data_IF_702461075366
#
_entry.id   IF_702461075366
#
_cell.length_a   1.000
_cell.length_b   1.000
_cell.length_c   1.000
_cell.angle_alpha   90.00
_cell.angle_beta   90.00
_cell.angle_gamma   90.00
#
_symmetry.space_group_name_H-M   'P 1'
#
loop_
_entity.id
_entity.type
_entity.pdbx_description
1 polymer ?
#
# COMPACT_ATOMS: atom_id res chain seq x y z
N UNK A 1 -5.06 -23.03 19.74
CA UNK A 1 -5.36 -22.45 18.34
C UNK A 1 -4.18 -22.16 17.70
N UNK A 2 -3.34 -23.09 16.63
CA UNK A 2 -2.01 -22.73 16.44
C UNK A 2 -2.46 -21.56 15.57
N UNK A 3 -1.70 -20.47 15.72
CA UNK A 3 -1.29 -19.30 15.41
C UNK A 3 -0.81 -19.64 13.86
N UNK A 4 -1.86 -19.29 12.75
CA UNK A 4 -1.72 -19.56 11.26
C UNK A 4 -1.10 -18.44 11.04
N UNK A 5 0.13 -18.10 11.33
CA UNK A 5 0.83 -16.74 10.58
C UNK A 5 1.47 -17.00 8.82
N UNK A 6 0.78 -16.48 8.08
CA UNK A 6 0.82 -16.29 6.98
C UNK A 6 2.16 -15.42 6.35
N UNK A 7 3.45 -16.26 6.04
CA UNK A 7 4.55 -15.21 5.36
C UNK A 7 4.28 -13.73 4.38
N UNK A 8 5.12 -12.44 4.77
CA UNK A 8 4.32 -11.51 3.90
C UNK A 8 5.71 -11.26 3.48
N UNK A 9 5.51 -11.33 1.97
CA UNK A 9 6.86 -10.92 1.08
C UNK A 9 7.66 -9.98 1.53
N UNK A 10 7.16 -8.97 2.34
CA UNK A 10 8.37 -7.89 2.90
C UNK A 10 8.77 -8.13 4.31
N UNK A 11 8.74 -9.52 5.04
CA UNK A 11 9.55 -10.12 6.34
C UNK A 11 10.85 -10.15 5.96
N UNK A 12 10.90 -10.38 4.65
CA UNK A 12 12.33 -10.95 4.35
C UNK A 12 13.05 -9.87 3.83
N UNK A 13 12.75 -8.64 3.79
CA UNK A 13 13.16 -7.61 3.45
C UNK A 13 13.74 -6.53 4.71
N UNK A 14 12.94 -6.68 6.02
CA UNK A 14 12.35 -6.38 7.18
C UNK A 14 13.46 -7.19 7.59
N UNK A 15 13.26 -8.60 7.89
CA UNK A 15 14.87 -9.24 8.24
C UNK A 15 16.06 -8.97 7.58
N UNK A 16 16.24 -9.20 6.64
CA UNK A 16 17.58 -8.48 5.89
C UNK A 16 18.05 -7.11 6.34
N UNK A 17 17.17 -6.11 6.29
CA UNK A 17 18.11 -4.57 7.38
C UNK A 17 18.57 -5.05 9.00
N UNK A 18 17.60 -6.05 9.51
CA UNK A 18 18.08 -6.43 10.78
C UNK A 18 19.16 -7.32 10.91
N UNK A 19 19.02 -8.41 9.88
CA UNK A 19 20.51 -9.50 9.94
C UNK A 19 22.01 -9.44 9.54
N UNK A 20 21.83 -7.90 8.53
CA UNK A 20 23.15 -7.71 8.38
C UNK A 20 24.33 -7.25 9.71
N UNK A 21 24.27 -7.68 10.85
CA UNK A 21 25.54 -7.42 11.80
C UNK A 21 26.27 -8.06 12.03
N UNK A 22 26.32 -9.21 11.84
CA UNK A 22 27.34 -10.59 11.98
C UNK A 22 28.60 -10.64 11.16
N UNK A 23 28.28 -9.64 9.51
CA UNK A 23 28.93 -9.69 8.33
C UNK A 23 30.06 -8.90 8.26
N UNK A 24 29.31 -7.25 8.50
CA UNK A 24 30.04 -6.57 7.63
C UNK A 24 30.31 -5.07 8.00
N UNK A 25 30.79 -5.07 9.54
CA UNK A 25 30.39 -3.50 9.98
C UNK A 25 29.75 -2.50 9.82
N UNK A 26 28.36 -2.89 9.23
CA UNK A 26 27.69 -1.92 8.59
C UNK A 26 26.24 -1.60 9.86
N UNK A 27 25.80 -0.53 10.17
CA UNK A 27 25.34 0.18 10.95
C UNK A 27 24.05 -0.38 10.67
N UNK A 28 23.16 -1.16 11.69
CA UNK A 28 21.96 -1.19 11.29
C UNK A 28 20.97 0.04 11.10
N UNK A 29 19.84 0.06 10.54
CA UNK A 29 19.22 0.85 10.33
C UNK A 29 17.67 0.70 11.10
N UNK A 30 16.99 1.88 11.20
CA UNK A 30 15.99 1.84 12.16
C UNK A 30 14.90 1.12 11.02
N UNK A 31 13.75 0.25 11.36
CA UNK A 31 13.14 -0.46 10.58
C UNK A 31 11.85 0.18 10.83
N UNK A 32 11.01 1.11 10.14
CA UNK A 32 9.68 1.88 9.80
C UNK A 32 8.95 0.64 9.40
N UNK A 33 7.76 0.55 9.66
CA UNK A 33 6.68 -0.14 8.80
C UNK A 33 5.43 0.35 8.89
N UNK A 34 5.10 1.45 7.92
CA UNK A 34 4.02 1.69 7.73
C UNK A 34 2.86 1.21 7.00
N UNK A 35 1.97 1.82 6.92
CA UNK A 35 0.64 0.71 6.02
C UNK A 35 -0.81 1.41 6.44
N UNK A 36 -2.16 1.12 5.89
CA UNK A 36 -3.41 1.20 6.51
C UNK A 36 -3.69 0.51 7.48
N UNK A 37 -4.75 0.77 8.06
CA UNK A 37 -4.98 -0.27 9.45
C UNK A 37 -5.23 -1.75 8.80
N UNK A 38 -5.68 -2.69 10.09
CA UNK A 38 -5.39 -3.82 9.81
C UNK A 38 -4.84 -4.76 8.74
N UNK A 39 -3.62 -3.83 7.85
CA UNK A 39 -2.87 -4.63 7.23
C UNK A 39 -1.75 -5.77 7.91
N UNK A 40 -1.64 -6.32 9.08
CA UNK A 40 -0.59 -6.78 9.91
C UNK A 40 0.49 -6.14 10.30
N UNK A 41 0.70 -5.13 10.09
CA UNK A 41 2.12 -4.54 10.56
C UNK A 41 2.59 -4.80 11.93
N UNK A 42 1.82 -5.01 12.96
CA UNK A 42 1.88 -5.25 14.46
C UNK A 42 2.74 -7.23 14.42
N UNK A 43 1.55 -7.64 13.53
CA UNK A 43 2.00 -8.75 13.45
C UNK A 43 2.71 -9.38 13.04
N UNK A 44 3.33 -8.86 11.80
CA UNK A 44 4.77 -8.67 10.93
C UNK A 44 5.58 -8.72 11.42
N UNK A 45 5.72 -7.77 12.75
CA UNK A 45 7.30 -7.77 13.11
C UNK A 45 7.00 -7.97 14.19
N UNK A 46 5.93 -8.44 15.30
CA UNK A 46 6.01 -9.33 15.98
C UNK A 46 6.70 -10.78 15.57
N UNK A 47 6.00 -11.26 14.57
CA UNK A 47 6.77 -12.42 14.43
C UNK A 47 7.96 -12.92 13.65
N UNK A 48 8.48 -11.29 13.10
CA UNK A 48 9.99 -11.37 12.96
C UNK A 48 11.10 -10.81 13.97
N UNK A 49 10.59 -10.59 15.38
CA UNK A 49 10.90 -10.96 16.39
C UNK A 49 11.23 -12.16 17.06
N UNK A 50 12.17 -12.78 17.04
CA UNK A 50 12.06 -14.60 17.23
C UNK A 50 12.75 -14.62 18.73
N UNK A 51 12.94 -13.63 19.45
CA UNK A 51 13.34 -13.34 20.71
C UNK A 51 12.97 -12.33 22.00
N UNK A 52 11.38 -13.01 21.99
CA UNK A 52 10.75 -12.34 22.71
C UNK A 52 11.56 -11.74 24.38
N UNK A 53 12.18 -12.64 24.96
CA UNK A 53 12.81 -12.31 26.44
C UNK A 53 13.77 -10.77 26.27
N UNK A 54 14.24 -10.80 24.86
CA UNK A 54 15.16 -9.96 24.95
C UNK A 54 14.76 -8.86 23.82
N UNK A 55 13.49 -8.65 23.60
CA UNK A 55 12.37 -7.67 22.79
C UNK A 55 11.93 -6.78 23.57
N UNK A 56 12.35 -5.43 23.70
CA UNK A 56 11.51 -4.24 24.75
C UNK A 56 9.99 -3.70 23.99
N UNK A 57 9.31 -4.31 24.40
CA UNK A 57 7.57 -3.53 23.69
C UNK A 57 6.86 -2.45 24.41
N UNK A 58 6.65 -1.64 23.19
CA UNK A 58 6.01 -0.61 23.83
C UNK A 58 4.89 -0.06 22.94
N UNK A 59 3.53 -0.51 23.43
CA UNK A 59 2.17 -0.71 22.45
C UNK A 59 1.66 0.52 22.68
N UNK A 60 1.43 1.65 22.05
CA UNK A 60 1.43 3.38 22.21
C UNK A 60 -0.51 2.80 22.17
N UNK A 61 -0.98 1.84 22.15
CA UNK A 61 -2.61 1.90 21.74
C UNK A 61 -3.08 2.12 23.34
N UNK A 62 -2.30 1.38 24.02
CA UNK A 62 -2.90 1.39 25.50
C UNK A 62 -2.71 3.25 25.92
N UNK A 63 -3.70 3.41 26.57
CA UNK A 63 -4.44 4.83 26.91
C UNK A 63 -2.83 5.46 28.07
N UNK A 64 -2.41 4.53 28.90
CA UNK A 64 -2.05 4.62 30.08
C UNK A 64 -0.44 4.76 29.79
N UNK A 65 0.21 3.87 29.34
CA UNK A 65 1.72 4.12 28.49
C UNK A 65 2.15 5.18 27.47
N UNK A 66 1.22 5.74 26.77
CA UNK A 66 0.56 6.35 25.57
C UNK A 66 1.25 8.09 26.50
N UNK A 67 0.19 7.97 27.57
CA UNK A 67 0.46 8.81 28.79
C UNK A 67 1.49 9.35 29.43
N UNK A 68 2.16 8.19 29.70
CA UNK A 68 3.59 7.99 30.46
C UNK A 68 4.60 8.47 29.70
N UNK A 69 4.39 8.43 28.10
CA UNK A 69 5.53 8.28 27.18
C UNK A 69 5.38 9.73 26.58
N UNK A 70 4.22 10.92 26.72
CA UNK A 70 3.48 12.17 26.02
C UNK A 70 4.27 13.16 27.81
N UNK A 71 3.97 12.49 29.14
CA UNK A 71 4.17 13.41 30.20
C UNK A 71 5.90 13.70 30.74
N UNK A 72 6.77 12.53 30.02
CA UNK A 72 8.03 12.26 30.58
C UNK A 72 9.08 12.33 29.31
N UNK A 73 9.24 13.51 28.93
CA UNK A 73 10.25 13.51 27.96
C UNK A 73 11.75 13.02 28.49
N UNK A 74 12.15 11.88 27.15
CA UNK A 74 13.64 10.91 27.42
C UNK A 74 13.19 9.38 28.34
N UNK A 75 12.04 9.10 28.98
CA UNK A 75 11.64 8.44 29.48
C UNK A 75 12.36 6.94 28.98
N UNK A 76 11.74 7.05 27.61
CA UNK A 76 12.58 5.28 26.60
C UNK A 76 14.07 5.28 26.84
N UNK A 77 14.80 6.62 26.34
CA UNK A 77 15.75 6.27 26.98
C UNK A 77 16.29 5.83 28.47
N UNK A 78 15.91 6.43 29.33
CA UNK A 78 16.01 5.88 30.87
C UNK A 78 15.95 4.80 30.86
N UNK A 79 14.71 4.34 30.47
CA UNK A 79 14.35 2.71 30.55
C UNK A 79 15.01 1.85 29.81
N UNK A 80 16.20 2.45 28.81
CA UNK A 80 16.45 1.30 27.72
C UNK A 80 18.03 1.28 28.36
N UNK A 81 18.36 2.56 29.22
CA UNK A 81 19.76 2.35 30.17
C UNK A 81 19.73 1.63 30.71
N UNK A 82 18.55 1.97 31.63
CA UNK A 82 18.41 0.79 33.02
C UNK A 82 18.50 -0.63 33.03
N UNK A 83 17.75 -1.38 31.68
CA UNK A 83 17.65 -1.98 31.18
C UNK A 83 18.92 -3.47 30.46
N UNK A 84 19.27 -4.45 31.12
CA UNK A 84 20.04 -5.29 31.08
C UNK A 84 19.27 -6.75 29.74
N UNK A 85 20.27 -6.98 28.93
CA UNK A 85 20.01 -8.24 27.86
C UNK A 85 19.12 -7.90 27.02
N UNK A 86 18.50 -6.77 26.73
CA UNK A 86 17.57 -6.33 25.61
C UNK A 86 18.80 -5.71 24.64
N UNK A 87 18.41 -6.42 23.44
CA UNK A 87 18.77 -5.59 22.16
C UNK A 87 18.06 -5.50 20.95
N UNK A 88 16.53 -5.64 21.60
CA UNK A 88 15.49 -5.17 20.08
C UNK A 88 14.41 -4.31 20.73
N UNK A 89 13.76 -3.77 20.09
CA UNK A 89 13.01 -2.53 20.65
C UNK A 89 11.70 -2.39 19.75
N UNK A 90 10.45 -2.66 19.85
CA UNK A 90 9.01 -2.86 19.50
C UNK A 90 8.24 -1.47 19.90
N UNK A 91 7.95 -0.34 18.69
CA UNK A 91 7.42 0.49 19.09
C UNK A 91 6.13 0.20 18.06
N UNK A 92 4.91 -0.13 18.99
CA UNK A 92 3.72 0.12 18.14
C UNK A 92 2.66 0.97 18.31
N UNK A 93 2.47 1.97 16.60
CA UNK A 93 1.34 3.22 16.48
C UNK A 93 2.27 4.59 17.18
N UNK A 94 3.78 4.44 16.78
CA UNK A 94 4.16 6.07 16.89
C UNK A 94 3.67 6.66 16.70
N UNK A 95 3.34 7.24 15.96
CA UNK A 95 2.10 8.34 15.48
C UNK A 95 1.19 8.60 16.77
N UNK A 96 0.87 7.89 18.14
CA UNK A 96 0.25 8.45 18.56
C UNK A 96 1.52 9.35 19.82
N UNK A 97 2.60 9.16 19.78
CA UNK A 97 3.48 9.80 20.53
C UNK A 97 5.05 9.61 19.80
N UNK A 98 4.48 10.81 18.67
CA UNK A 98 5.55 11.23 17.96
C UNK A 98 7.17 11.55 18.36
N UNK A 99 7.16 12.09 19.09
CA UNK A 99 8.60 12.38 20.15
C UNK A 99 9.28 11.37 20.34
N UNK A 100 8.61 9.69 20.69
CA UNK A 100 9.83 9.37 20.82
C UNK A 100 10.89 8.76 19.15
N UNK A 101 10.50 8.95 18.35
CA UNK A 101 11.40 9.21 17.72
C UNK A 101 12.56 10.16 17.89
N UNK A 102 12.93 11.05 18.83
CA UNK A 102 13.75 11.81 19.33
C UNK A 102 14.41 10.96 20.08
N UNK A 103 14.30 10.15 20.97
CA UNK A 103 14.82 9.18 22.00
C UNK A 103 15.71 7.92 21.41
N UNK A 104 14.38 7.36 20.00
CA UNK A 104 15.13 6.26 19.30
C UNK A 104 16.60 7.34 18.47
N UNK A 105 16.24 8.44 17.72
CA UNK A 105 17.45 9.28 17.36
C UNK A 105 18.57 9.10 18.20
N UNK A 106 18.22 9.56 19.59
CA UNK A 106 18.90 9.94 20.84
C UNK A 106 19.89 8.60 20.86
N UNK A 107 19.51 7.34 21.32
CA UNK A 107 20.34 6.59 21.08
C UNK A 107 21.11 5.78 20.24
N UNK A 108 20.00 5.72 18.61
CA UNK A 108 20.69 5.06 17.46
C UNK A 108 21.89 5.70 17.74
N UNK A 109 22.18 7.32 17.72
CA UNK A 109 23.43 7.76 17.37
C UNK A 109 24.52 7.44 18.57
N UNK A 110 24.04 7.41 19.77
CA UNK A 110 24.82 6.86 20.78
C UNK A 110 25.47 5.62 21.01
N UNK A 111 25.07 5.11 20.32
CA UNK A 111 25.65 3.16 19.79
C UNK A 111 24.75 2.62 18.92
N UNK A 112 24.80 2.91 17.42
CA UNK A 112 23.96 2.25 16.43
C UNK A 112 23.52 0.58 16.71
N UNK A 113 24.68 0.17 16.76
CA UNK A 113 24.77 -1.64 17.27
C UNK A 113 24.04 -2.05 18.71
N UNK A 114 23.78 -1.09 19.30
CA UNK A 114 23.08 -1.75 21.05
C UNK A 114 21.37 -2.25 20.91
N UNK A 115 20.90 -1.52 20.19
CA UNK A 115 19.62 -1.67 20.02
C UNK A 115 19.20 -1.90 18.39
N UNK A 116 18.10 -3.13 17.78
CA UNK A 116 17.28 -3.09 16.49
C UNK A 116 15.82 -2.44 17.19
N UNK A 117 15.75 -1.40 16.30
CA UNK A 117 13.99 -0.54 16.33
C UNK A 117 13.90 -1.04 15.22
N UNK A 118 12.37 -1.43 15.58
CA UNK A 118 11.29 -1.72 14.55
C UNK A 118 10.16 -0.86 14.85
N UNK A 119 9.64 -0.20 14.21
CA UNK A 119 8.51 0.72 14.22
C UNK A 119 7.15 0.69 13.59
N UNK A 120 5.98 0.18 14.03
CA UNK A 120 5.01 0.62 13.13
C UNK A 120 4.13 1.64 13.45
N UNK A 121 3.29 2.39 12.29
CA UNK A 121 2.54 3.10 12.46
C UNK A 121 1.31 3.22 11.15
N UNK A 122 0.13 3.94 11.36
CA UNK A 122 -0.76 3.87 10.61
C UNK A 122 -0.93 5.01 9.95
N UNK A 123 -0.32 6.22 10.29
CA UNK A 123 -0.07 7.76 9.69
C UNK A 123 1.33 8.28 9.22
N UNK A 124 1.36 8.78 8.36
CA UNK A 124 2.76 9.34 7.64
C UNK A 124 2.52 11.04 8.27
N UNK A 125 1.26 11.01 8.53
CA UNK A 125 1.03 12.88 8.50
C UNK A 125 1.72 13.26 9.82
N UNK A 126 1.03 12.41 11.19
CA UNK A 126 1.20 12.78 12.30
C UNK A 126 2.76 12.58 12.48
N UNK A 127 3.73 11.77 12.00
CA UNK A 127 5.22 11.35 11.71
C UNK A 127 5.85 13.03 11.29
N UNK A 128 5.18 13.11 10.16
CA UNK A 128 5.98 14.93 9.13
C UNK A 128 4.91 15.70 10.44
N UNK A 129 4.56 15.98 10.95
CA UNK A 129 3.84 17.14 11.67
C UNK A 129 4.70 17.34 12.84
N UNK A 130 4.30 16.31 13.63
CA UNK A 130 5.23 16.64 14.95
C UNK A 130 6.67 16.30 15.29
N UNK A 131 7.24 15.29 14.37
CA UNK A 131 8.82 15.17 14.25
C UNK A 131 9.34 16.02 12.96
N UNK A 132 10.05 16.93 13.11
CA UNK A 132 10.76 17.80 12.01
C UNK A 132 12.01 16.26 11.36
N UNK A 133 12.33 15.99 11.94
CA UNK A 133 13.75 14.47 11.28
C UNK A 133 12.94 13.30 11.79
N UNK A 134 12.39 12.59 10.59
CA UNK A 134 11.90 11.36 10.09
C UNK A 134 13.76 10.76 9.95
N UNK A 135 14.23 10.76 10.95
CA UNK A 135 15.45 9.90 11.26
C UNK A 135 16.41 10.20 9.76
N UNK A 136 16.14 11.20 8.84
CA UNK A 136 17.40 11.02 7.42
C UNK A 136 18.32 10.42 7.67
N UNK A 137 18.87 8.91 6.97
CA UNK A 137 19.63 8.41 6.49
C UNK A 137 20.16 7.04 7.69
N UNK A 138 19.11 7.00 8.91
CA UNK A 138 18.75 6.08 9.52
C UNK A 138 17.95 5.06 9.47
N UNK A 139 16.86 5.31 8.83
CA UNK A 139 15.58 4.71 8.79
C UNK A 139 15.78 3.64 7.35
N UNK A 140 14.98 2.62 7.34
CA UNK A 140 14.52 1.82 6.10
C UNK A 140 12.83 2.05 6.18
N UNK A 141 12.32 2.86 5.69
CA UNK A 141 10.82 3.00 6.06
C UNK A 141 10.56 2.05 4.58
N UNK A 142 9.28 0.75 5.26
CA UNK A 142 8.41 0.11 4.64
C UNK A 142 7.18 0.16 4.35
N UNK A 143 6.29 -0.23 3.17
CA UNK A 143 4.55 0.43 3.61
C UNK A 143 4.15 -0.97 3.01
N UNK A 144 3.49 -1.76 4.35
CA UNK A 144 2.60 -2.92 4.32
C UNK A 144 1.34 -2.65 3.78
N UNK A 145 1.31 -3.47 2.42
CA UNK A 145 -0.44 -3.45 1.56
C UNK A 145 -1.07 -4.46 2.75
N UNK A 146 -2.34 -4.40 2.10
CA UNK A 146 -3.60 -5.76 1.98
C UNK A 146 -2.48 -7.15 1.26
N UNK A 147 -3.00 -7.85 1.70
CA UNK A 147 -2.55 -9.42 0.82
C UNK A 147 -2.67 -8.85 -0.56
N UNK A 148 -1.51 -9.35 -1.45
CA UNK A 148 -1.63 -9.01 -2.81
C UNK A 148 -1.57 -10.76 -3.11
N UNK A 149 -1.38 -10.74 -5.04
CA UNK A 149 -1.71 -12.03 -5.25
C UNK A 149 -0.34 -13.10 -5.36
N UNK A 150 1.07 -11.87 -5.33
CA UNK A 150 2.28 -12.58 -5.08
C UNK A 150 2.18 -13.15 -4.17
N UNK A 151 1.42 -12.77 -2.98
CA UNK A 151 1.32 -13.32 -1.70
C UNK A 151 0.65 -14.95 -1.20
N UNK A 152 -0.14 -14.86 -2.51
CA UNK A 152 -1.15 -16.21 -2.84
C UNK A 152 -0.34 -16.85 -3.50
N UNK A 153 0.10 -17.09 -4.53
CA UNK A 153 0.43 -17.60 -5.62
C UNK A 153 1.83 -17.53 -6.28
N UNK A 154 2.40 -18.40 -6.92
CA UNK A 154 3.58 -17.64 -7.73
C UNK A 154 3.66 -16.93 -8.93
N UNK A 155 4.41 -16.24 -8.97
CA UNK A 155 4.13 -15.00 -9.83
C UNK A 155 5.54 -15.10 -10.83
N UNK A 156 5.85 -15.19 -12.06
CA UNK A 156 6.60 -15.59 -12.82
C UNK A 156 6.83 -14.16 -13.71
N UNK A 157 5.74 -13.67 -14.21
CA UNK A 157 5.78 -12.70 -15.05
C UNK A 157 5.88 -11.29 -14.63
N UNK A 158 6.20 -10.39 -15.19
CA UNK A 158 6.39 -8.83 -14.74
C UNK A 158 7.71 -8.69 -13.35
N UNK A 159 8.48 -7.68 -13.24
CA UNK A 159 9.90 -7.16 -13.14
C UNK A 159 9.87 -7.96 -11.28
N UNK A 160 8.94 -9.15 -11.14
CA UNK A 160 8.97 -9.68 -9.50
C UNK A 160 9.74 -10.93 -9.45
N UNK A 161 11.05 -11.03 -10.65
CA UNK A 161 11.68 -12.07 -10.76
C UNK A 161 12.60 -12.47 -9.17
N UNK A 162 12.32 -13.37 -8.71
CA UNK A 162 12.73 -13.45 -7.02
C UNK A 162 12.26 -13.23 -5.90
N UNK A 163 11.22 -12.88 -6.31
CA UNK A 163 10.29 -12.84 -5.11
C UNK A 163 9.66 -14.34 -4.78
N UNK A 164 9.93 -14.50 -3.23
CA UNK A 164 9.51 -16.21 -3.21
C UNK A 164 7.91 -15.29 -2.77
N UNK A 165 6.85 -16.75 -2.94
CA UNK A 165 5.42 -16.63 -2.83
C UNK A 165 5.66 -16.32 -1.38
N UNK A 166 4.54 -15.35 -0.76
CA UNK A 166 3.66 -15.56 0.47
C UNK A 166 3.09 -16.94 0.54
N UNK A 167 2.41 -17.41 1.74
CA UNK A 167 1.94 -18.25 2.07
C UNK A 167 0.27 -18.18 2.62
N UNK A 168 -0.22 -17.51 1.72
CA UNK A 168 -1.71 -17.03 2.15
C UNK A 168 -2.27 -18.19 1.21
N UNK A 169 -3.80 -18.46 1.59
CA UNK A 169 -4.41 -19.49 0.89
C UNK A 169 -4.72 -18.83 -0.17
N UNK A 170 -4.39 -19.24 -1.62
CA UNK A 170 -5.46 -18.77 -2.78
C UNK A 170 -6.92 -18.55 -3.07
N UNK A 171 -7.23 -17.30 -2.55
CA UNK A 171 -8.92 -17.29 -3.19
C UNK A 171 -9.49 -16.93 -4.67
N UNK A 172 -10.48 -17.13 -4.58
CA UNK A 172 -11.52 -16.70 -5.99
C UNK A 172 -10.91 -16.03 -5.74
N UNK A 173 -11.31 -14.88 -7.69
CA UNK A 173 -11.09 -14.26 -8.23
C UNK A 173 -12.19 -13.35 -7.55
N UNK A 174 -13.65 -13.90 -7.74
CA UNK A 174 -15.23 -12.93 -7.51
C UNK A 174 -14.81 -12.55 -5.96
N UNK A 175 -13.79 -13.53 -5.17
CA UNK A 175 -14.28 -12.95 -3.80
C UNK A 175 -12.92 -11.86 -3.72
N UNK A 176 -12.07 -11.71 -4.11
CA UNK A 176 -11.00 -11.01 -3.92
C UNK A 176 -11.99 -9.35 -4.97
N UNK A 177 -12.40 -9.96 -5.88
CA UNK A 177 -13.17 -8.48 -6.95
C UNK A 177 -14.18 -8.09 -5.85
N UNK A 178 -15.22 -8.56 -4.78
CA UNK A 178 -15.81 -8.32 -4.30
C UNK A 178 -15.61 -7.91 -2.71
N UNK A 179 -14.32 -8.36 -2.15
CA UNK A 179 -14.10 -8.49 -0.43
C UNK A 179 -13.03 -7.91 -0.32
N UNK A 180 -12.00 -7.43 -1.36
CA UNK A 180 -10.83 -6.78 -1.28
C UNK A 180 -9.74 -8.30 -0.29
N UNK A 181 -8.52 -7.79 0.00
CA UNK A 181 -7.71 -9.02 0.32
C UNK A 181 -7.13 -8.62 1.81
N UNK A 182 -7.89 -7.60 2.60
CA UNK A 182 -7.62 -7.39 4.39
C UNK A 182 -6.94 -8.73 4.77
N UNK A 183 -5.92 -9.06 5.56
CA UNK A 183 -5.66 -9.94 5.56
C UNK A 183 -6.26 -11.01 6.96
N UNK A 184 -7.01 -10.25 7.82
CA UNK A 184 -8.06 -10.67 8.49
C UNK A 184 -8.82 -11.93 8.63
N UNK A 185 -9.32 -11.21 7.05
CA UNK A 185 -10.56 -12.12 6.18
C UNK A 185 -9.66 -13.36 5.85
N UNK A 186 -8.48 -13.56 5.91
CA UNK A 186 -8.26 -14.85 5.21
C UNK A 186 -8.46 -15.86 6.86
N UNK A 187 -8.49 -15.23 7.88
CA UNK A 187 -8.60 -16.34 9.17
C UNK A 187 -10.09 -16.41 9.62
N UNK A 188 -11.04 -15.58 8.60
CA UNK A 188 -13.14 -15.08 9.11
C UNK A 188 -13.20 -16.50 8.11
N UNK A 189 -14.68 -16.56 8.59
CA UNK A 189 -15.54 -17.34 7.84
C UNK A 189 -15.93 -16.39 6.67
N UNK A 190 -16.34 -16.72 5.54
CA UNK A 190 -17.18 -15.66 4.89
C UNK A 190 -17.98 -15.13 4.82
N UNK A 191 -19.37 -15.96 5.56
CA UNK A 191 -20.14 -15.12 6.17
C UNK A 191 -20.34 -13.84 7.11
N UNK A 192 -18.80 -13.46 7.47
CA UNK A 192 -18.42 -12.69 8.35
C UNK A 192 -17.63 -11.09 8.39
N UNK A 193 -17.47 -11.67 6.58
CA UNK A 193 -16.45 -10.56 5.68
C UNK A 193 -17.29 -8.90 5.50
N UNK A 194 -18.55 -9.30 5.49
CA UNK A 194 -19.24 -8.34 5.34
C UNK A 194 -18.80 -6.87 6.60
N UNK A 195 -19.23 -7.88 7.63
CA UNK A 195 -19.33 -7.43 8.83
C UNK A 195 -17.86 -6.77 9.18
N UNK A 196 -16.92 -7.09 9.07
CA UNK A 196 -15.56 -7.41 9.56
C UNK A 196 -15.49 -5.76 8.49
N UNK A 197 -16.16 -5.85 7.40
CA UNK A 197 -15.23 -4.56 6.21
C UNK A 197 -15.97 -3.26 6.25
N UNK A 198 -17.65 -3.51 7.14
CA UNK A 198 -17.94 -2.20 7.55
C UNK A 198 -17.93 -2.02 8.90
N UNK A 199 -17.32 -2.59 9.81
CA UNK A 199 -16.38 -2.14 11.36
C UNK A 199 -15.10 -2.02 10.99
N UNK A 200 -14.67 -1.96 9.79
CA UNK A 200 -13.56 -1.24 8.84
C UNK A 200 -13.72 0.57 8.82
N UNK A 201 -14.80 0.56 7.98
CA UNK A 201 -15.26 1.47 7.39
C UNK A 201 -15.76 2.81 8.86
N UNK A 202 -16.02 2.14 9.49
CA UNK A 202 -17.24 2.87 10.63
C UNK A 202 -15.60 3.39 11.58
N UNK A 203 -14.81 2.48 12.04
CA UNK A 203 -13.53 2.91 13.03
C UNK A 203 -12.55 3.48 11.83
N UNK A 204 -12.51 3.89 10.39
CA UNK A 204 -11.37 4.22 10.12
C UNK A 204 -12.25 5.83 10.14
N UNK A 205 -13.31 6.21 10.16
CA UNK A 205 -13.91 7.31 10.11
C UNK A 205 -13.76 8.01 11.30
N UNK A 206 -14.24 7.61 12.21
CA UNK A 206 -14.11 7.54 13.78
C UNK A 206 -12.83 7.81 13.88
N UNK A 207 -12.00 7.09 13.72
CA UNK A 207 -10.27 7.06 14.62
C UNK A 207 -8.99 7.90 13.82
N UNK A 208 -9.23 7.87 12.70
CA UNK A 208 -8.15 8.51 11.83
C UNK A 208 -8.61 9.60 11.97
N UNK A 209 -9.94 9.95 11.24
CA UNK A 209 -10.01 11.46 10.72
C UNK A 209 -10.31 12.56 12.12
N UNK A 210 -11.73 11.88 13.17
CA UNK A 210 -11.14 12.80 13.85
C UNK A 210 -10.06 13.07 14.76
N UNK A 211 -9.49 12.14 15.05
CA UNK A 211 -8.48 12.03 16.08
C UNK A 211 -6.82 13.53 15.31
N UNK A 212 -6.98 13.21 13.46
CA UNK A 212 -6.47 13.79 13.09
C UNK A 212 -6.17 15.46 13.20
N UNK A 213 -7.80 15.76 13.58
CA UNK A 213 -7.82 17.08 13.30
C UNK A 213 -7.81 18.19 12.37
N UNK A 214 -8.01 16.98 11.15
CA UNK A 214 -7.42 17.63 9.67
C UNK A 214 -8.18 18.27 9.30
N UNK A 215 -10.14 17.71 9.74
CA UNK A 215 -10.76 18.20 8.52
C UNK A 215 -12.31 19.02 9.91
N UNK A 216 -12.11 20.29 9.49
CA UNK A 216 -13.05 21.51 10.13
C UNK A 216 -14.45 20.50 10.04
N UNK A 217 -14.60 20.30 8.87
CA UNK A 217 -15.88 19.89 8.76
C UNK A 217 -16.17 18.06 8.14
N UNK A 218 -16.53 17.63 9.43
CA UNK A 218 -16.20 16.53 9.30
C UNK A 218 -17.80 15.76 8.11
N UNK A 219 -19.07 16.72 7.84
CA UNK A 219 -19.58 16.16 7.37
C UNK A 219 -19.22 16.20 5.59
N UNK A 220 -18.45 17.78 5.23
CA UNK A 220 -18.25 17.45 4.12
C UNK A 220 -16.74 15.98 3.75
N UNK A 221 -16.18 15.86 4.37
CA UNK A 221 -15.27 14.67 4.81
C UNK A 221 -15.99 13.75 4.37
N UNK A 222 -16.98 13.49 4.98
CA UNK A 222 -18.10 12.47 4.61
C UNK A 222 -18.04 12.18 3.01
N UNK A 223 -18.98 13.42 3.00
CA UNK A 223 -19.56 12.97 1.47
C UNK A 223 -18.40 13.23 0.71
N UNK A 224 -17.18 13.60 0.62
CA UNK A 224 -16.18 13.44 0.07
C UNK A 224 -15.59 12.04 0.50
N UNK A 225 -15.67 11.21 0.98
CA UNK A 225 -14.70 10.00 1.40
C UNK A 225 -15.76 8.61 -0.10
N UNK A 226 -17.11 9.26 0.50
CA UNK A 226 -18.58 8.47 -0.47
C UNK A 226 -17.81 8.79 -1.79
N UNK A 227 -17.83 9.74 -2.48
CA UNK A 227 -18.18 10.27 -3.83
C UNK A 227 -16.23 9.92 -4.14
N UNK A 228 -15.15 9.80 -3.54
CA UNK A 228 -13.55 9.37 -3.41
C UNK A 228 -14.27 7.88 -3.68
N UNK A 229 -14.49 7.08 -2.76
CA UNK A 229 -15.09 5.58 -3.70
C UNK A 229 -15.55 5.16 -4.14
N UNK A 230 -16.62 6.12 -4.74
CA UNK A 230 -17.46 6.01 -6.19
C UNK A 230 -16.39 5.87 -7.81
N UNK A 231 -15.67 7.29 -7.60
CA UNK A 231 -14.95 7.52 -8.10
C UNK A 231 -13.58 6.93 -8.59
N UNK A 232 -13.34 5.82 -7.45
CA UNK A 232 -12.02 4.99 -7.46
C UNK A 232 -11.50 4.54 -8.53
N UNK A 233 -10.61 4.63 -8.94
CA UNK A 233 -10.34 4.15 -10.48
C UNK A 233 -10.16 5.17 -11.28
N UNK A 234 -11.15 6.49 -11.46
CA UNK A 234 -10.60 8.05 -12.32
C UNK A 234 -9.71 8.13 -12.51
N UNK A 235 -9.48 9.56 -13.34
CA UNK A 235 -8.84 10.79 -13.23
C UNK A 235 -9.66 11.34 -12.86
N UNK A 236 -9.04 11.89 -11.20
CA UNK A 236 -9.30 13.18 -10.36
C UNK A 236 -9.46 13.93 -11.12
N UNK A 237 -10.93 14.93 -11.03
CA UNK A 237 -11.69 16.19 -11.45
C UNK A 237 -11.94 16.98 -10.30
N UNK A 238 -10.77 17.61 -9.47
CA UNK A 238 -10.61 18.49 -8.45
C UNK A 238 -11.82 19.53 -8.32
N UNK A 239 -11.94 20.54 -9.60
CA UNK A 239 -13.12 21.04 -9.38
C UNK A 239 -14.36 20.49 -9.56
N UNK A 240 -14.54 19.83 -10.67
CA UNK A 240 -16.22 19.01 -10.25
C UNK A 240 -16.62 18.55 -8.98
N UNK A 241 -15.38 17.76 -8.40
CA UNK A 241 -15.72 17.52 -7.13
C UNK A 241 -15.90 18.32 -6.09
N UNK A 242 -14.79 19.36 -5.77
CA UNK A 242 -15.36 20.67 -5.17
C UNK A 242 -16.45 21.29 -5.59
N UNK A 243 -16.91 21.76 -6.39
CA UNK A 243 -18.22 21.71 -6.78
C UNK A 243 -19.45 20.94 -6.30
N UNK A 244 -19.64 19.21 -6.10
CA UNK A 244 -20.54 18.28 -6.05
C UNK A 244 -20.32 18.29 -4.35
N UNK A 245 -19.74 18.69 -3.47
CA UNK A 245 -19.51 18.55 -2.11
C UNK A 245 -19.83 19.94 -1.54
N UNK A 246 -19.62 21.00 -2.20
CA UNK A 246 -19.97 22.51 -1.42
C UNK A 246 -18.59 22.85 -0.81
N UNK A 247 -17.46 22.72 -1.56
CA UNK A 247 -16.34 23.23 -0.63
C UNK A 247 -14.53 23.98 -1.83
N UNK A 248 -14.10 23.95 -1.09
CA UNK A 248 -12.89 24.67 -2.40
C UNK A 248 -12.15 23.45 -2.56
N UNK A 249 -11.30 24.05 -4.19
CA UNK A 249 -10.41 22.93 -4.64
C UNK A 249 -9.53 22.61 -4.01
N UNK A 250 -8.93 23.15 -2.95
CA UNK A 250 -7.63 22.99 -2.23
C UNK A 250 -7.99 22.08 -1.01
N UNK A 251 -9.15 22.79 -0.28
CA UNK A 251 -10.20 21.68 0.44
C UNK A 251 -10.33 20.31 0.08
N UNK A 252 -10.24 20.07 -1.15
CA UNK A 252 -10.43 18.38 -1.62
C UNK A 252 -9.54 17.94 -2.19
N UNK A 253 -8.30 18.91 -2.54
CA UNK A 253 -7.05 18.22 -2.13
C UNK A 253 -6.60 18.19 -1.12
N UNK A 254 -6.33 18.44 -0.18
CA UNK A 254 -6.14 18.52 1.33
C UNK A 254 -7.05 16.93 1.85
N UNK A 255 -7.88 16.87 1.47
CA UNK A 255 -8.87 15.72 1.57
C UNK A 255 -7.87 14.30 0.97
N UNK A 256 -7.85 14.49 -0.34
CA UNK A 256 -7.35 13.50 -0.94
C UNK A 256 -5.65 12.94 -0.29
N UNK A 257 -4.88 13.99 -0.06
CA UNK A 257 -3.23 13.74 0.50
C UNK A 257 -4.27 13.66 2.07
N UNK A 258 -4.97 13.71 2.79
CA UNK A 258 -5.45 12.56 4.07
C UNK A 258 -5.41 11.22 3.63
N UNK A 259 -6.11 10.68 2.61
CA UNK A 259 -6.18 9.60 2.29
C UNK A 259 -4.68 8.57 1.48
N UNK A 260 -3.98 9.44 1.51
CA UNK A 260 -2.50 9.22 1.02
C UNK A 260 -1.85 9.22 2.19
N UNK A 261 -1.88 10.09 3.02
CA UNK A 261 -0.89 10.19 4.00
C UNK A 261 -1.35 9.18 5.30
N UNK A 262 -2.71 8.35 5.31
CA UNK A 262 -2.91 7.63 5.93
C UNK A 262 -3.30 5.98 5.47
N UNK A 263 -2.67 6.41 4.31
CA UNK A 263 -2.63 4.73 2.78
C UNK A 263 -3.63 4.07 2.56
N UNK A 264 -4.74 5.03 2.99
CA UNK A 264 -6.45 4.70 2.17
C UNK A 264 -6.15 4.61 0.95
N UNK A 265 -5.54 6.09 0.42
CA UNK A 265 -5.42 6.53 -1.18
C UNK A 265 -4.32 5.99 -1.95
N UNK A 266 -4.65 5.55 -3.06
CA UNK A 266 -3.22 5.54 -4.16
C UNK A 266 -3.42 6.48 -5.34
N UNK A 267 -2.10 6.99 -5.53
CA UNK A 267 -2.25 8.31 -6.27
C UNK A 267 -1.27 7.64 -7.35
N UNK A 268 -1.82 7.62 -8.68
CA UNK A 268 -0.89 6.60 -9.37
C UNK A 268 -0.71 7.97 -10.93
N UNK A 269 0.31 8.56 -10.83
CA UNK A 269 0.48 9.94 -12.35
C UNK A 269 1.17 8.90 -13.38
N UNK A 270 0.86 10.53 -14.21
CA UNK A 270 0.61 9.68 -15.94
C UNK A 270 2.01 9.94 -15.97
N UNK A 271 2.32 8.70 -16.80
CA UNK A 271 3.58 8.06 -17.65
C UNK A 271 4.61 9.75 -18.38
N UNK A 272 5.11 10.29 -17.75
CA UNK A 272 5.79 11.57 -18.55
C UNK A 272 7.32 11.85 -17.96
N UNK A 273 8.38 12.00 -19.09
CA UNK A 273 9.58 12.22 -18.22
C UNK A 273 9.69 13.75 -18.16
N UNK A 274 8.69 14.61 -18.15
CA UNK A 274 8.73 16.12 -18.35
C UNK A 274 7.49 16.81 -17.54
N UNK A 275 7.89 18.26 -17.18
CA UNK A 275 6.65 18.81 -16.80
C UNK A 275 5.23 18.56 -16.13
N UNK A 276 4.99 18.16 -17.79
CA UNK A 276 3.26 17.33 -17.40
C UNK A 276 3.21 16.60 -16.75
N UNK A 277 3.83 15.17 -16.24
CA UNK A 277 3.29 14.57 -15.27
C UNK A 277 3.62 15.42 -14.42
N UNK A 278 3.58 16.45 -13.67
CA UNK A 278 3.22 17.10 -12.45
C UNK A 278 1.85 17.17 -12.30
N UNK A 279 1.69 18.34 -13.49
CA UNK A 279 0.22 18.94 -13.48
C UNK A 279 -0.59 18.47 -14.59
N UNK A 280 -0.56 16.83 -14.79
CA UNK A 280 -1.76 16.03 -15.50
C UNK A 280 -2.72 15.67 -14.08
N UNK A 281 -3.47 15.38 -14.64
CA UNK A 281 -4.82 15.00 -13.35
C UNK A 281 -4.49 12.99 -13.15
N UNK A 282 -3.91 13.37 -12.09
CA UNK A 282 -3.75 11.77 -11.11
C UNK A 282 -4.82 10.42 -11.52
N UNK A 283 -4.59 9.88 -11.55
CA UNK A 283 -5.33 8.85 -11.54
C UNK A 283 -5.74 7.98 -9.50
N UNK A 284 -6.85 7.95 -9.10
CA UNK A 284 -6.55 7.92 -7.61
C UNK A 284 -7.46 6.63 -7.13
N UNK A 285 -7.05 5.79 -6.36
CA UNK A 285 -7.41 4.35 -6.04
C UNK A 285 -7.63 4.15 -4.47
N UNK A 286 -8.38 3.30 -4.12
CA UNK A 286 -8.79 2.81 -2.69
C UNK A 286 -7.54 1.79 -2.49
N UNK A 287 -6.93 1.62 -1.62
CA UNK A 287 -6.03 0.06 -1.32
C UNK A 287 -6.07 -0.53 -1.35
N UNK A 288 -7.77 -0.84 -0.98
CA UNK A 288 -8.49 -2.29 -0.96
C UNK A 288 -9.96 -1.99 -1.46
N UNK A 289 -10.43 -3.07 -2.30
CA UNK A 289 -11.69 -2.85 -2.49
C UNK A 289 -12.90 -3.03 -1.88
N UNK A 290 -12.76 -4.21 -0.92
CA UNK A 290 -14.15 -4.54 -0.07
C UNK A 290 -13.81 -3.19 0.80
N UNK A 291 -12.76 -2.17 1.56
CA UNK A 291 -13.02 -1.12 2.02
C UNK A 291 -13.83 -0.19 0.97
N UNK A 292 -13.37 0.00 -0.27
CA UNK A 292 -13.56 0.87 -1.10
C UNK A 292 -15.41 0.31 -1.45
N UNK A 293 -15.48 -0.82 -1.66
CA UNK A 293 -16.98 -1.13 -1.86
C UNK A 293 -17.75 -0.74 -0.83
N UNK A 294 -17.66 -1.02 0.78
CA UNK A 294 -18.51 -0.33 1.29
C UNK A 294 -18.29 1.12 1.94
N UNK A 295 -16.99 1.93 1.25
CA UNK A 295 -17.25 3.32 1.47
C UNK A 295 -18.54 4.04 0.24
N UNK A 296 -18.42 3.44 -0.52
CA UNK A 296 -19.15 3.64 -1.90
C UNK A 296 -21.00 3.05 -1.37
N UNK A 297 -20.75 2.52 -0.56
CA UNK A 297 -21.96 2.09 -0.33
C UNK A 297 -22.44 0.70 -1.24
N UNK A 298 -21.91 0.18 -1.93
CA UNK A 298 -22.27 -1.19 -2.62
C UNK A 298 -22.47 -2.45 -2.04
N UNK A 299 -23.50 -3.15 -2.50
CA UNK A 299 -23.75 -4.19 -1.80
C UNK A 299 -22.59 -5.00 -2.06
N UNK A 300 -22.53 -5.87 -0.57
CA UNK A 300 -21.05 -6.98 -1.04
C UNK A 300 -21.72 -8.26 -1.91
N UNK A 301 -21.94 -8.39 -2.88
CA UNK A 301 -22.60 -9.50 -3.19
C UNK A 301 -21.73 -9.95 -4.76
N UNK A 302 -23.02 -10.63 -5.95
CA UNK A 302 -22.13 -11.53 -6.86
C UNK A 302 -22.87 -9.92 -8.10
N UNK A 303 -23.93 -9.28 -8.08
CA UNK A 303 -24.79 -8.61 -8.87
C UNK A 303 -23.62 -7.36 -8.69
N UNK A 304 -22.54 -6.62 -7.76
CA UNK A 304 -21.71 -5.78 -7.84
C UNK A 304 -20.28 -6.13 -9.15
N UNK A 305 -20.20 -7.17 -9.24
CA UNK A 305 -19.27 -7.99 -10.66
C UNK A 305 -20.22 -6.93 -11.74
N UNK A 306 -21.27 -8.13 -11.71
CA UNK A 306 -22.31 -8.15 -12.92
C UNK A 306 -22.84 -6.23 -13.52
N UNK A 307 -22.32 -5.51 -12.36
CA UNK A 307 -22.90 -4.22 -13.22
C UNK A 307 -21.41 -3.91 -13.85
N UNK A 308 -20.51 -3.81 -13.26
CA UNK A 308 -19.06 -3.07 -13.84
C UNK A 308 -17.26 -4.12 -13.62
N UNK A 309 -17.85 -5.39 -14.23
CA UNK A 309 -16.66 -6.42 -13.84
C UNK A 309 -15.27 -6.13 -14.75
N UNK A 310 -15.35 -4.54 -15.29
CA UNK A 310 -13.67 -4.39 -16.33
C UNK A 310 -13.36 -3.69 -15.61
N UNK A 311 -13.89 -2.53 -14.89
CA UNK A 311 -13.42 -1.29 -14.05
C UNK A 311 -13.46 -1.87 -12.28
N UNK A 312 -13.61 -2.90 -12.09
CA UNK A 312 -13.44 -3.66 -10.33
C UNK A 312 -12.10 -4.06 -10.82
N UNK A 313 -12.18 -5.37 -12.28
CA UNK A 313 -10.85 -5.99 -12.26
C UNK A 313 -9.68 -4.83 -12.59
N UNK A 314 -9.86 -3.92 -13.23
CA UNK A 314 -9.00 -2.79 -13.44
C UNK A 314 -8.57 -2.49 -12.48
N UNK A 315 -9.36 -1.75 -11.62
CA UNK A 315 -8.64 -1.50 -10.22
C UNK A 315 -8.09 -2.51 -9.55
N UNK A 316 -8.46 -3.95 -9.15
CA UNK A 316 -8.13 -4.70 -8.50
C UNK A 316 -6.55 -5.15 -8.97
N UNK A 317 -6.43 -5.37 -10.54
CA UNK A 317 -4.98 -5.25 -10.91
C UNK A 317 -3.91 -4.15 -10.68
N UNK A 318 -4.84 -2.96 -10.90
CA UNK A 318 -3.90 -2.04 -10.87
C UNK A 318 -3.32 -1.35 -9.12
N UNK A 319 -4.24 -2.15 -8.05
CA UNK A 319 -3.65 -1.96 -6.78
C UNK A 319 -2.30 -3.32 -6.49
N UNK A 320 -2.99 -4.39 -7.35
CA UNK A 320 -1.71 -5.31 -6.97
C UNK A 320 -0.49 -4.70 -7.48
N UNK A 321 -0.62 -4.04 -9.04
CA UNK A 321 1.24 -4.03 -9.86
C UNK A 321 1.61 -2.72 -8.91
N UNK A 322 0.74 -1.55 -8.35
CA UNK A 322 1.15 -0.28 -7.12
C UNK A 322 2.25 -1.26 -6.15
N UNK A 323 1.23 -2.58 -5.78
CA UNK A 323 2.13 -2.63 -4.23
C UNK A 323 3.57 -3.53 -5.24
N UNK A 324 3.40 -4.11 -5.75
CA UNK A 324 4.64 -4.92 -6.54
C UNK A 324 5.44 -3.89 -6.78
N UNK A 325 5.11 -3.25 -7.49
CA UNK A 325 6.70 -1.52 -7.66
C UNK A 325 6.73 -1.16 -6.31
N UNK A 326 5.94 -0.83 -5.30
CA UNK A 326 6.49 -0.89 -3.92
C UNK A 326 7.59 -1.46 -3.72
N UNK A 327 7.28 -3.01 -3.29
CA UNK A 327 8.04 -4.14 -2.77
C UNK A 327 9.24 -4.15 -3.41
N UNK A 328 9.34 -3.89 -4.74
CA UNK A 328 10.72 -3.90 -5.24
C UNK A 328 11.53 -3.09 -5.30
N UNK A 329 10.86 -1.39 -4.79
CA UNK A 329 12.03 -0.69 -4.04
C UNK A 329 12.18 0.53 -5.37
N UNK A 330 13.38 1.47 -4.95
CA UNK A 330 13.28 2.63 -5.78
C UNK A 330 13.65 2.55 -7.53
N UNK A 331 13.48 2.88 -8.06
CA UNK A 331 13.65 2.47 -9.37
C UNK A 331 12.42 1.78 -9.91
N UNK A 332 11.33 1.20 -9.51
CA UNK A 332 9.94 0.94 -9.72
C UNK A 332 8.94 1.61 -9.39
N UNK A 333 8.25 1.51 -10.66
CA UNK A 333 7.04 3.10 -10.26
C UNK A 333 5.81 2.37 -11.49
N UNK A 334 4.62 2.55 -10.89
CA UNK A 334 3.46 2.29 -11.73
C UNK A 334 2.88 3.67 -12.20
N UNK A 335 2.25 3.90 -13.59
CA UNK A 335 2.08 5.14 -14.44
C UNK A 335 0.95 4.50 -15.05
N UNK A 336 0.29 6.05 -15.15
CA UNK A 336 -0.88 5.26 -16.37
C UNK A 336 -0.37 6.30 -17.68
N UNK A 337 -0.99 6.08 -18.68
CA UNK A 337 -0.59 6.50 -20.38
C UNK A 337 -1.70 7.09 -21.04
N UNK A 338 -1.55 8.42 -21.15
CA UNK A 338 -2.95 8.86 -22.25
C UNK A 338 -2.33 10.29 -23.28
N UNK A 339 -2.35 9.54 -24.03
CA UNK A 339 -2.59 10.65 -25.39
C UNK A 339 -3.52 11.64 -25.85
N UNK A 340 -3.52 12.82 -26.18
CA UNK A 340 -4.50 13.78 -26.79
C UNK A 340 -5.42 13.17 -27.42
N UNK A 341 -4.97 12.28 -28.34
CA UNK A 341 -5.62 11.95 -29.35
C UNK A 341 -6.47 10.52 -29.57
N UNK A 342 -6.41 10.06 -27.86
CA UNK A 342 -7.31 9.47 -27.07
C UNK A 342 -6.77 7.81 -27.16
N UNK A 343 -5.38 7.72 -27.28
CA UNK A 343 -4.77 6.60 -27.16
C UNK A 343 -4.49 6.70 -25.46
N UNK A 344 -4.93 5.22 -24.72
CA UNK A 344 -4.73 4.74 -23.27
C UNK A 344 -4.07 3.58 -23.20
N UNK A 345 -3.38 3.86 -22.22
CA UNK A 345 -2.63 2.04 -21.48
C UNK A 345 -2.76 2.62 -20.03
N UNK A 346 -3.60 1.23 -19.65
CA UNK A 346 -3.90 1.06 -18.01
C UNK A 346 -3.08 1.10 -17.04
N UNK A 347 -2.10 0.77 -17.30
CA UNK A 347 -0.75 0.36 -15.99
C UNK A 347 0.27 0.81 -17.22
N UNK A 348 1.66 1.62 -16.95
CA UNK A 348 3.22 1.43 -17.40
C UNK A 348 3.58 1.43 -16.26
N UNK A 349 4.74 0.23 -15.97
CA UNK A 349 5.36 0.09 -14.92
C UNK A 349 7.08 0.62 -15.35
N UNK A 350 7.27 1.22 -14.91
CA UNK A 350 9.02 1.42 -15.25
C UNK A 350 9.72 0.80 -14.41
N UNK A 351 11.01 0.38 -14.74
CA UNK A 351 11.82 -0.40 -14.11
C UNK A 351 13.04 0.35 -14.36
N UNK A 352 14.19 -0.23 -13.75
CA UNK A 352 15.58 0.50 -14.00
C UNK A 352 16.28 0.09 -15.58
N UNK A 353 15.59 -0.95 -16.15
CA UNK A 353 16.04 -1.62 -17.34
C UNK A 353 15.25 -1.29 -18.41
N UNK A 354 13.87 -0.99 -18.36
CA UNK A 354 12.59 -0.88 -19.13
C UNK A 354 11.38 -0.75 -18.97
N UNK A 355 10.69 -0.19 -19.72
CA UNK A 355 9.33 0.50 -19.69
C UNK A 355 8.10 -0.48 -19.64
N UNK A 356 7.11 -1.30 -19.25
CA UNK A 356 6.25 -2.29 -19.42
C UNK A 356 4.81 -1.53 -19.68
N UNK A 357 4.23 -1.24 -20.71
CA UNK A 357 2.63 -1.21 -20.66
C UNK A 357 2.20 -2.28 -20.41
N UNK A 358 1.04 -2.39 -19.70
CA UNK A 358 0.15 -3.41 -19.40
C UNK A 358 -1.59 -2.78 -19.49
N UNK A 359 -1.91 -3.07 -20.42
CA UNK A 359 -3.74 -3.38 -20.72
C UNK A 359 -4.26 -4.42 -20.21
N UNK A 360 -5.66 -3.66 -19.37
CA UNK A 360 -6.29 -4.64 -18.68
C UNK A 360 -7.34 -5.15 -19.04
N UNK A 361 -8.23 -6.44 -19.33
CA UNK A 361 -9.13 -6.22 -19.53
C UNK A 361 -10.21 -7.88 -18.93
N UNK A 362 -11.24 -7.46 -19.21
CA UNK A 362 -12.27 -8.61 -18.44
C UNK A 362 -12.84 -9.16 -19.86
N UNK A 363 -11.95 -9.98 -20.18
CA UNK A 363 -12.13 -11.09 -21.42
C UNK A 363 -11.90 -12.60 -21.11
N UNK A 364 -11.84 -13.37 -21.26
CA UNK A 364 -11.43 -14.51 -21.63
C UNK A 364 -11.18 -15.05 -23.01
N UNK A 365 -11.43 -14.34 -24.11
CA UNK A 365 -11.04 -14.30 -25.32
C UNK A 365 -10.52 -13.60 -25.92
N UNK A 366 -8.79 -12.71 -25.13
CA UNK A 366 -8.29 -11.29 -25.95
C UNK A 366 -7.94 -10.97 -27.46
N UNK A 367 -8.07 -10.59 -28.28
CA UNK A 367 -7.69 -10.64 -29.76
C UNK A 367 -6.94 -9.87 -30.04
N UNK A 368 -6.21 -9.66 -31.06
CA UNK A 368 -4.82 -8.73 -31.04
C UNK A 368 -5.45 -7.48 -31.86
N UNK A 369 -6.60 -7.21 -31.68
CA UNK A 369 -6.95 -5.91 -31.81
C UNK A 369 -6.97 -5.45 -30.70
N UNK A 370 -7.07 -6.05 -29.49
CA UNK A 370 -6.80 -4.99 -27.87
C UNK A 370 -5.27 -4.65 -27.56
N UNK A 371 -4.39 -4.95 -28.26
CA UNK A 371 -3.15 -4.66 -28.71
C UNK A 371 -2.84 -3.45 -28.88
N UNK A 372 -3.51 -2.74 -29.53
CA UNK A 372 -3.66 -1.80 -30.50
C UNK A 372 -2.82 -0.41 -29.62
N UNK A 373 -3.44 0.14 -28.27
CA UNK A 373 -3.04 0.90 -27.83
C UNK A 373 -1.23 0.62 -27.39
N UNK A 374 -1.15 -0.65 -26.63
CA UNK A 374 0.11 -1.17 -26.58
C UNK A 374 0.99 -0.87 -27.61
N UNK A 375 0.89 -1.24 -28.57
CA UNK A 375 1.55 -1.32 -30.03
C UNK A 375 1.88 0.20 -30.00
N UNK A 376 0.99 1.14 -30.00
CA UNK A 376 1.19 2.60 -30.12
C UNK A 376 2.07 3.30 -29.26
N UNK A 377 2.10 2.76 -27.53
CA UNK A 377 2.75 3.11 -26.82
C UNK A 377 4.25 2.43 -27.15
N UNK A 378 4.35 1.21 -27.76
CA UNK A 378 5.52 0.60 -28.06
C UNK A 378 6.21 1.78 -29.13
N UNK A 379 5.71 1.84 -29.96
CA UNK A 379 5.94 2.78 -30.66
C UNK A 379 6.74 3.57 -30.85
N UNK A 380 5.97 4.91 -30.09
CA UNK A 380 6.47 6.32 -29.63
C UNK A 380 7.64 5.64 -28.51
N UNK A 381 7.61 5.24 -27.64
CA UNK A 381 8.88 4.72 -27.03
C UNK A 381 9.37 3.57 -27.11
N UNK A 382 9.75 2.99 -28.36
CA UNK A 382 10.44 1.87 -28.47
C UNK A 382 12.17 2.19 -28.24
N UNK A 383 12.63 3.22 -27.66
CA UNK A 383 13.97 3.14 -27.09
C UNK A 383 14.06 2.58 -25.57
N UNK A 384 12.46 2.32 -25.24
CA UNK A 384 12.55 1.87 -23.62
C UNK A 384 11.81 0.76 -23.64
N UNK A 385 10.91 0.35 -24.40
CA UNK A 385 9.35 -0.13 -24.36
C UNK A 385 9.94 -1.41 -25.64
N UNK A 386 9.80 -2.69 -25.30
CA UNK A 386 10.25 -3.35 -26.08
C UNK A 386 8.88 -4.72 -26.36
N UNK A 387 8.58 -4.90 -25.06
CA UNK A 387 7.49 -5.89 -24.74
C UNK A 387 6.06 -5.15 -24.26
N UNK A 388 5.00 -5.94 -24.05
CA UNK A 388 3.81 -5.27 -23.31
C UNK A 388 2.93 -6.47 -22.92
N UNK A 389 1.98 -6.22 -22.17
CA UNK A 389 1.06 -7.25 -21.46
C UNK A 389 -0.46 -6.92 -21.68
N UNK A 390 -1.06 -7.56 -22.07
CA UNK A 390 -2.63 -7.61 -21.79
C UNK A 390 -3.28 -8.62 -20.76
N UNK A 391 -3.38 -7.87 -19.78
CA UNK A 391 -3.86 -9.13 -18.24
C UNK A 391 -5.49 -9.08 -18.62
N UNK A 392 -6.04 -10.60 -18.31
CA UNK A 392 -7.21 -10.67 -18.39
C UNK A 392 -7.79 -12.07 -17.53
N UNK A 393 -8.79 -12.64 -18.15
CA UNK A 393 -9.04 -13.75 -17.93
C UNK A 393 -8.93 -15.14 -18.86
N UNK A 394 -8.36 -15.08 -19.85
CA UNK A 394 -7.86 -15.86 -20.48
C UNK A 394 -7.09 -17.17 -19.85
N UNK A 395 -7.13 -18.36 -20.16
CA UNK A 395 -6.88 -19.80 -19.26
C UNK A 395 -5.72 -19.98 -19.72
N UNK A 396 -4.96 -19.60 -20.62
CA UNK A 396 -3.00 -19.81 -21.06
C UNK A 396 -2.97 -18.78 -21.80
N UNK A 397 -1.88 -18.26 -21.66
CA UNK A 397 -0.87 -16.97 -21.72
C UNK A 397 -0.77 -17.02 -23.78
N UNK A 398 -0.65 -16.29 -24.13
CA UNK A 398 -0.85 -16.43 -26.14
C UNK A 398 -0.29 -14.80 -26.23
N UNK A 399 0.35 -15.29 -27.61
CA UNK A 399 0.86 -14.07 -28.23
C UNK A 399 -0.53 -13.71 -28.95
N UNK A 400 -0.99 -12.10 -29.13
CA UNK A 400 -1.60 -11.18 -30.19
C UNK A 400 -1.14 -10.60 -30.37
N UNK A 401 0.40 -10.20 -30.63
CA UNK A 401 1.05 -9.56 -31.48
C UNK A 401 2.73 -10.22 -31.39
N UNK A 402 3.81 -9.77 -32.10
CA UNK A 402 4.99 -10.07 -32.08
C UNK A 402 5.88 -9.58 -30.20
N UNK A 403 4.95 -8.19 -29.79
CA UNK A 403 5.65 -7.62 -28.71
C UNK A 403 4.67 -7.94 -27.93
N UNK A 404 3.01 -8.20 -28.20
CA UNK A 404 1.97 -7.78 -26.96
C UNK A 404 1.86 -9.57 -27.01
N UNK A 405 1.70 -9.74 -25.38
CA UNK A 405 1.35 -11.12 -25.16
C UNK A 405 0.32 -11.35 -23.95
N UNK A 406 -0.55 -11.22 -24.30
CA UNK A 406 -1.97 -11.86 -23.08
C UNK A 406 -1.56 -12.85 -22.13
N UNK A 407 -1.89 -12.47 -20.59
CA UNK A 407 -1.60 -13.28 -19.75
C UNK A 407 -2.85 -13.56 -18.62
N UNK A 408 -2.72 -14.61 -18.40
CA UNK A 408 -3.74 -14.99 -17.32
C UNK A 408 -3.91 -14.22 -16.09
N UNK A 409 -4.78 -13.42 -15.54
CA UNK A 409 -4.74 -12.42 -14.27
C UNK A 409 -4.40 -13.33 -12.86
N UNK A 410 -4.15 -14.84 -12.86
CA UNK A 410 -3.45 -15.74 -12.08
C UNK A 410 -2.05 -15.67 -12.28
N UNK A 411 -1.52 -15.73 -13.45
CA UNK A 411 0.24 -16.05 -14.12
C UNK A 411 0.67 -15.11 -13.97
N UNK A 412 0.13 -13.45 -13.69
CA UNK A 412 0.74 -12.06 -13.93
C UNK A 412 1.57 -11.94 -12.35
#
# INVERSE_FOLDING_TARGET
MIDSYCHRILEDQVMRGSVGRKVSGNRNKVVLVLGARQTGKSTLLNHCLVSKDRTFTINLQDRRLRRRYESDDGLLVRELEAMTGIDSVLIDEIQKVPALLDDVQYLYDKNPAKYDFFITGSSARQLKRKSANLLPGRIHTHILSPVIQAEQRDCEILPFHGMKSGKFPARDLSDCLIFGNLPGLYHEERRSWSRTLASYADLFIENEIRQENVVDDMGAFARFLRIAALESGNFVNFTKLASDIGVAVNTVRNFYQVLEDTYIGIRISSFERSRKRIISAPRFLLFDLGVRHILAEFPLNDTLIKLNPGHIFEQWILIELYYRCLYMGSGYRLSTWRTATGAEVDAVIETPDEVIPVEIKWTDHPLPGDARHLETFIELHGKFSHRAYLVCRCPRRQKLTEKVTAIPWNEF
#
